data_IF_683180086090
#
_entry.id   IF_683180086090
#
_cell.length_a   1.000
_cell.length_b   1.000
_cell.length_c   1.000
_cell.angle_alpha   90.00
_cell.angle_beta   90.00
_cell.angle_gamma   90.00
#
_symmetry.space_group_name_H-M   'P 1'
#
loop_
_entity.id
_entity.type
_entity.pdbx_description
1 polymer ?
#
# COMPACT_ATOMS: atom_id res chain seq x y z
N UNK A 1 -6.67 -13.96 7.47
CA UNK A 1 -6.36 -14.26 6.13
C UNK A 1 -6.31 -15.69 5.71
N UNK A 2 -7.13 -16.90 5.72
CA UNK A 2 -7.34 -17.70 5.69
C UNK A 2 -8.17 -18.12 4.31
N UNK A 3 -8.21 -18.92 3.32
CA UNK A 3 -9.08 -19.38 2.36
C UNK A 3 -9.05 -18.12 1.72
N UNK A 4 -8.29 -17.14 0.60
CA UNK A 4 -8.41 -16.09 -0.62
C UNK A 4 -8.26 -16.78 -1.87
N UNK A 5 -7.16 -17.60 -1.74
CA UNK A 5 -6.86 -18.53 -2.95
C UNK A 5 -7.52 -19.80 -3.02
N UNK A 6 -8.39 -20.03 -4.14
CA UNK A 6 -9.25 -21.04 -4.06
C UNK A 6 -8.54 -22.62 -4.47
N UNK A 7 -7.90 -23.58 -4.41
CA UNK A 7 -7.58 -24.48 -5.45
C UNK A 7 -8.18 -25.24 -6.42
N UNK A 8 -7.68 -25.47 -7.54
CA UNK A 8 -8.38 -26.05 -8.60
C UNK A 8 -8.73 -27.08 -8.45
N UNK A 9 -9.75 -27.48 -8.49
CA UNK A 9 -10.19 -29.19 -7.99
C UNK A 9 -9.66 -29.79 -9.02
N UNK A 10 -9.40 -31.00 -8.60
CA UNK A 10 -9.31 -32.26 -9.77
C UNK A 10 -9.92 -32.73 -10.26
N UNK A 11 -11.05 -32.39 -10.68
CA UNK A 11 -11.87 -32.70 -11.26
C UNK A 11 -12.46 -31.02 -12.36
N UNK A 12 -11.72 -30.08 -12.49
CA UNK A 12 -12.15 -28.54 -13.15
C UNK A 12 -11.75 -29.38 -14.55
N UNK A 13 -12.88 -28.89 -15.45
CA UNK A 13 -12.42 -28.74 -16.86
C UNK A 13 -11.51 -27.58 -16.98
N UNK A 14 -10.64 -27.45 -18.35
CA UNK A 14 -10.02 -26.23 -18.66
C UNK A 14 -10.44 -25.02 -18.61
N UNK A 15 -11.32 -24.61 -19.11
CA UNK A 15 -12.33 -23.25 -18.96
C UNK A 15 -12.52 -22.94 -17.47
N UNK A 16 -13.13 -23.81 -16.57
CA UNK A 16 -13.14 -23.83 -15.02
C UNK A 16 -11.30 -23.14 -14.59
N UNK A 17 -10.47 -24.25 -15.12
CA UNK A 17 -9.41 -23.88 -14.60
C UNK A 17 -8.82 -22.59 -14.87
N UNK A 18 -9.19 -22.08 -16.08
CA UNK A 18 -8.28 -20.62 -16.45
C UNK A 18 -9.42 -19.35 -15.62
N UNK A 19 -10.38 -19.57 -15.61
CA UNK A 19 -11.21 -18.42 -14.58
C UNK A 19 -10.85 -18.29 -13.43
N UNK A 20 -10.34 -19.89 -12.64
CA UNK A 20 -10.09 -19.35 -11.44
C UNK A 20 -8.81 -19.10 -11.23
N UNK A 21 -7.86 -19.19 -12.14
CA UNK A 21 -6.31 -18.80 -11.84
C UNK A 21 -6.42 -17.56 -12.13
N UNK A 22 -7.36 -17.05 -13.21
CA UNK A 22 -7.46 -15.49 -13.39
C UNK A 22 -8.60 -14.69 -12.22
N UNK A 23 -9.32 -14.94 -11.37
CA UNK A 23 -9.47 -14.65 -10.34
C UNK A 23 -8.49 -14.52 -8.97
N UNK A 24 -7.70 -15.32 -8.99
CA UNK A 24 -6.63 -15.78 -7.77
C UNK A 24 -5.30 -14.50 -8.58
N UNK A 25 -5.04 -14.58 -9.70
CA UNK A 25 -4.43 -13.21 -10.28
C UNK A 25 -4.84 -12.27 -10.06
N UNK A 26 -6.15 -11.61 -9.79
CA UNK A 26 -6.94 -10.42 -9.59
C UNK A 26 -6.71 -10.30 -8.31
N UNK A 27 -6.92 -11.31 -7.55
CA UNK A 27 -6.61 -11.23 -6.25
C UNK A 27 -5.42 -10.68 -5.43
N UNK A 28 -4.61 -11.28 -6.45
CA UNK A 28 -3.02 -10.96 -6.05
C UNK A 28 -2.94 -9.50 -6.15
N UNK A 29 -3.02 -9.20 -7.43
CA UNK A 29 -3.22 -7.56 -8.24
C UNK A 29 -3.69 -6.70 -6.79
N UNK A 30 -4.95 -7.13 -6.48
CA UNK A 30 -5.91 -6.06 -5.55
C UNK A 30 -5.01 -6.23 -4.28
N UNK A 31 -4.28 -7.29 -3.99
CA UNK A 31 -3.41 -7.29 -2.60
C UNK A 31 -2.95 -6.06 -2.79
N UNK A 32 -3.16 -5.67 -1.24
CA UNK A 32 -2.64 -4.19 -0.58
C UNK A 32 -1.31 -4.20 -0.50
N UNK A 33 -0.82 -3.40 -1.50
CA UNK A 33 0.76 -3.45 -1.80
C UNK A 33 1.84 -2.69 -0.55
N UNK A 34 0.95 -2.42 0.39
CA UNK A 34 0.34 -1.46 1.54
C UNK A 34 0.45 -2.34 2.84
N UNK A 35 1.80 -2.45 3.40
CA UNK A 35 1.74 -2.68 4.92
C UNK A 35 1.78 -1.88 5.90
N UNK A 36 0.84 -1.53 6.92
CA UNK A 36 0.79 -0.86 8.13
C UNK A 36 1.06 -1.28 9.54
N UNK A 37 1.96 -0.72 9.68
CA UNK A 37 2.64 -1.19 11.07
C UNK A 37 2.57 0.02 12.53
N UNK A 38 1.46 -0.05 13.11
CA UNK A 38 0.57 0.81 14.19
C UNK A 38 1.83 0.56 15.57
N UNK A 39 1.91 1.38 15.99
CA UNK A 39 2.24 1.54 17.51
C UNK A 39 0.85 2.07 18.26
N UNK A 40 0.07 1.11 19.45
CA UNK A 40 -0.85 1.37 20.13
C UNK A 40 -0.53 3.16 20.65
N UNK A 41 -1.33 4.17 20.39
CA UNK A 41 -1.27 5.47 20.76
C UNK A 41 0.07 6.43 20.30
N UNK A 42 0.67 5.81 18.99
CA UNK A 42 2.16 6.15 18.39
C UNK A 42 2.45 6.21 17.17
N UNK A 43 3.26 6.42 16.48
CA UNK A 43 3.87 6.27 14.94
C UNK A 43 2.93 5.68 14.11
N UNK A 44 2.79 5.65 12.97
CA UNK A 44 2.40 4.62 11.85
C UNK A 44 3.82 4.60 11.40
N UNK A 45 3.97 3.24 10.58
CA UNK A 45 4.94 3.21 9.29
C UNK A 45 3.84 2.44 9.05
N UNK A 46 4.08 3.29 7.05
CA UNK A 46 3.02 2.70 6.01
C UNK A 46 4.68 2.31 5.42
N UNK A 47 4.36 1.03 4.46
CA UNK A 47 4.77 0.83 3.28
C UNK A 47 4.39 0.34 2.48
N UNK A 48 4.79 0.93 0.74
CA UNK A 48 3.79 -0.15 -0.05
C UNK A 48 3.52 1.20 -1.32
N UNK A 49 2.24 1.27 -1.68
CA UNK A 49 1.44 1.57 -2.29
C UNK A 49 0.42 2.74 -1.77
N UNK A 50 0.78 4.07 -1.66
CA UNK A 50 0.36 5.22 -1.00
C UNK A 50 -1.15 5.17 -1.68
N UNK A 51 -1.75 5.77 -1.01
CA UNK A 51 -3.40 6.20 -1.53
C UNK A 51 -3.31 7.02 -3.08
N UNK A 52 -2.15 8.07 -3.16
CA UNK A 52 -2.10 8.58 -4.73
C UNK A 52 -1.34 7.51 -5.70
N UNK A 53 -1.66 6.31 -5.46
CA UNK A 53 -0.67 5.22 -6.32
C UNK A 53 0.39 5.24 -6.66
N UNK A 54 1.39 5.90 -5.50
CA UNK A 54 2.87 6.20 -6.13
C UNK A 54 3.08 5.23 -4.95
N UNK A 55 4.63 4.73 -4.86
CA UNK A 55 5.40 3.86 -4.12
C UNK A 55 6.19 4.74 -2.94
N UNK A 56 6.08 4.15 -1.95
CA UNK A 56 7.07 4.70 -0.76
C UNK A 56 7.03 4.17 1.08
N UNK A 57 7.85 4.42 1.73
CA UNK A 57 7.18 4.74 3.00
C UNK A 57 7.13 5.93 3.13
N UNK A 58 6.14 6.20 4.40
CA UNK A 58 5.98 7.17 5.15
C UNK A 58 5.46 6.81 6.79
N UNK A 59 5.71 7.64 7.36
CA UNK A 59 5.86 7.46 9.10
C UNK A 59 5.24 8.90 9.94
N UNK A 60 4.16 8.37 10.50
CA UNK A 60 3.25 9.63 10.95
C UNK A 60 3.99 9.77 12.47
N UNK A 61 3.81 10.68 12.39
CA UNK A 61 3.69 11.45 14.44
C UNK A 61 2.38 10.80 15.00
N UNK A 62 2.49 11.03 16.27
CA UNK A 62 1.74 10.45 17.61
C UNK A 62 0.14 11.22 17.09
N UNK A 63 0.30 12.60 16.48
CA UNK A 63 -1.40 12.77 15.64
C UNK A 63 -1.66 11.93 14.76
N UNK A 64 -1.18 11.76 14.00
CA UNK A 64 -1.23 10.40 12.58
C UNK A 64 -1.41 10.85 11.48
N UNK A 65 -0.29 12.06 11.49
CA UNK A 65 -0.52 12.67 10.31
C UNK A 65 1.27 12.31 9.74
N UNK A 66 1.31 12.20 8.31
CA UNK A 66 2.27 11.54 8.02
C UNK A 66 3.70 12.77 7.67
N UNK A 67 4.66 12.83 8.51
CA UNK A 67 5.78 13.80 8.37
C UNK A 67 7.17 13.72 7.46
N UNK A 68 7.00 11.94 7.09
CA UNK A 68 7.98 11.46 6.55
C UNK A 68 7.87 11.12 5.37
N UNK A 69 8.11 11.07 4.40
CA UNK A 69 8.31 10.01 2.70
C UNK A 69 9.46 10.00 2.21
N UNK A 70 9.79 8.85 2.13
CA UNK A 70 10.84 8.05 1.61
C UNK A 70 10.21 7.45 0.44
N UNK A 71 10.50 7.79 -0.94
CA UNK A 71 9.43 6.89 -1.59
C UNK A 71 9.67 8.18 -2.96
N UNK A 72 8.76 7.95 -3.80
CA UNK A 72 7.78 8.64 -5.21
C UNK A 72 7.37 9.79 -4.36
N UNK A 73 7.38 11.17 -4.92
CA UNK A 73 6.75 12.39 -4.85
C UNK A 73 5.49 12.37 -5.23
N UNK A 74 4.81 12.96 -5.02
CA UNK A 74 3.10 12.79 -5.43
C UNK A 74 2.55 13.04 -6.51
N UNK A 75 3.28 14.42 -6.85
CA UNK A 75 3.26 15.21 -8.14
C UNK A 75 3.62 14.45 -9.33
N UNK A 76 4.90 14.56 -9.78
CA UNK A 76 5.86 14.29 -10.74
C UNK A 76 6.64 12.75 -10.51
N UNK A 77 6.54 11.86 -9.14
CA UNK A 77 6.99 10.29 -9.17
C UNK A 77 8.77 10.30 -8.83
N UNK A 78 8.80 11.00 -9.20
CA UNK A 78 10.83 11.21 -8.60
C UNK A 78 10.72 10.59 -7.01
N UNK A 79 12.02 10.24 -6.99
CA UNK A 79 12.35 9.25 -5.71
C UNK A 79 12.97 10.23 -4.99
N UNK A 80 13.19 10.22 -3.86
CA UNK A 80 13.24 11.47 -2.69
C UNK A 80 13.17 11.08 -1.29
N UNK A 81 13.68 11.53 -0.05
CA UNK A 81 13.36 11.76 0.87
C UNK A 81 12.23 13.43 1.28
N UNK A 82 11.64 13.37 1.54
CA UNK A 82 10.77 14.80 2.50
C UNK A 82 10.60 14.51 3.70
N UNK A 83 10.53 15.38 4.19
CA UNK A 83 10.58 15.64 6.31
C UNK A 83 9.78 17.22 6.23
N UNK A 84 8.68 16.72 6.75
CA UNK A 84 8.20 17.68 7.16
C UNK A 84 8.36 18.42 9.02
N UNK A 85 7.72 19.45 9.50
CA UNK A 85 8.06 19.71 10.68
C UNK A 85 6.21 19.23 11.52
N UNK A 86 6.04 19.09 12.53
CA UNK A 86 5.18 18.03 13.71
C UNK A 86 3.80 18.74 13.47
N UNK A 87 2.75 18.31 13.19
CA UNK A 87 1.53 18.48 12.88
C UNK A 87 1.25 18.99 11.37
N UNK A 88 2.45 19.19 10.54
CA UNK A 88 1.72 19.20 8.77
C UNK A 88 2.10 17.79 8.16
N UNK A 89 1.05 17.32 7.40
CA UNK A 89 1.19 16.40 6.58
C UNK A 89 2.14 16.54 5.15
N UNK A 90 3.25 16.19 4.75
CA UNK A 90 4.41 15.72 4.22
C UNK A 90 3.70 15.68 2.42
N UNK A 91 2.35 14.72 2.67
CA UNK A 91 1.58 14.33 1.17
C UNK A 91 1.20 15.78 0.87
N UNK A 92 0.04 16.65 1.82
CA UNK A 92 -0.35 17.61 1.57
C UNK A 92 0.74 18.47 1.15
N UNK A 93 1.66 18.96 2.26
CA UNK A 93 2.73 19.93 1.84
C UNK A 93 3.49 19.74 0.18
N UNK A 94 3.82 18.62 -0.29
CA UNK A 94 4.36 18.70 -1.53
C UNK A 94 3.41 18.66 -2.67
N UNK A 95 2.07 18.64 -2.09
CA UNK A 95 0.86 18.93 -3.29
C UNK A 95 0.36 20.44 -2.97
N UNK A 96 0.69 21.25 -2.48
CA UNK A 96 0.57 22.23 -2.63
C UNK A 96 1.43 23.01 -3.68
#
# INVERSE_FOLDING_TARGET
>A
MANRFTPIPSNANLQQALQLINRDLMALDAEATTKSYKQAGGNAVVMGRLPNKKYGITLSDTGGKQRILLGQHPKDGHIGLWITKEGIDVMDELNK
#
